data_IF_151290431065
#
_entry.id   IF_151290431065
#
_cell.length_a   1.000
_cell.length_b   1.000
_cell.length_c   1.000
_cell.angle_alpha   90.00
_cell.angle_beta   90.00
_cell.angle_gamma   90.00
#
_symmetry.space_group_name_H-M   'P 1'
#
loop_
_entity.id
_entity.type
_entity.pdbx_description
1 polymer ?
#
# COMPACT_ATOMS: atom_id res chain seq x y z
N UNK A 1 32.64 3.35 4.93
CA UNK A 1 31.13 3.30 5.66
C UNK A 1 30.57 4.52 5.10
N UNK A 2 29.45 4.14 4.68
CA UNK A 2 28.37 5.59 4.44
C UNK A 2 27.69 6.12 5.79
N UNK A 3 27.72 7.33 6.13
CA UNK A 3 26.41 7.75 7.00
C UNK A 3 25.77 6.99 7.06
N UNK A 4 25.20 7.04 8.41
CA UNK A 4 23.34 6.55 8.29
C UNK A 4 22.48 7.64 7.50
N UNK A 5 23.00 9.31 7.21
CA UNK A 5 22.41 10.26 6.97
C UNK A 5 22.19 9.93 5.47
N UNK A 6 23.73 9.79 4.78
CA UNK A 6 23.77 9.42 3.68
C UNK A 6 23.27 8.10 3.00
N UNK A 7 22.81 7.48 3.68
CA UNK A 7 21.85 6.08 3.06
C UNK A 7 20.70 6.15 3.02
N UNK A 8 20.47 7.26 4.13
CA UNK A 8 19.05 7.88 4.19
C UNK A 8 18.66 8.45 2.57
N UNK A 9 19.49 10.06 2.19
CA UNK A 9 19.32 10.40 1.71
C UNK A 9 19.48 9.73 -0.02
N UNK A 10 20.09 8.64 -0.02
CA UNK A 10 20.17 7.73 -0.98
C UNK A 10 19.03 6.56 -1.22
N UNK A 11 18.34 6.48 -0.28
CA UNK A 11 17.60 5.84 -0.37
C UNK A 11 16.23 6.50 -0.88
N UNK A 12 15.88 7.92 -0.48
CA UNK A 12 15.20 9.19 -0.44
C UNK A 12 15.14 9.51 -2.18
N UNK A 13 16.43 9.30 -2.52
CA UNK A 13 16.57 9.64 -3.74
C UNK A 13 15.80 8.17 -5.11
N UNK A 14 16.42 6.91 -4.60
CA UNK A 14 15.63 5.85 -5.45
C UNK A 14 14.80 5.88 -5.27
N UNK A 15 13.83 6.17 -4.18
CA UNK A 15 12.55 5.80 -4.20
C UNK A 15 11.58 7.32 -5.28
N UNK A 16 12.41 8.06 -4.86
CA UNK A 16 12.17 9.25 -6.15
C UNK A 16 12.37 8.75 -7.40
N UNK A 17 13.23 8.59 -7.88
CA UNK A 17 13.83 8.09 -9.41
C UNK A 17 12.66 6.69 -9.59
N UNK A 18 12.22 5.79 -9.04
CA UNK A 18 11.29 4.92 -8.89
C UNK A 18 9.99 5.35 -8.97
N UNK A 19 9.37 6.63 -8.60
CA UNK A 19 8.20 7.19 -8.44
C UNK A 19 7.89 8.29 -9.71
N UNK A 20 9.29 9.08 -10.31
CA UNK A 20 9.37 9.60 -11.80
C UNK A 20 9.28 8.62 -12.96
N UNK A 21 9.99 7.50 -13.00
CA UNK A 21 10.10 6.38 -13.73
C UNK A 21 8.59 5.84 -14.00
N UNK A 22 8.18 5.67 -12.75
CA UNK A 22 6.59 5.04 -12.70
C UNK A 22 5.58 6.39 -13.52
N UNK A 23 5.74 7.29 -13.23
CA UNK A 23 4.89 8.93 -13.37
C UNK A 23 5.50 8.72 -15.09
N UNK A 24 6.18 8.46 -15.37
CA UNK A 24 6.99 8.71 -16.79
C UNK A 24 6.11 7.50 -18.01
N UNK A 25 6.04 6.46 -16.90
CA UNK A 25 5.24 5.13 -17.81
C UNK A 25 4.14 5.83 -18.34
N UNK A 26 3.62 6.95 -17.38
CA UNK A 26 2.01 7.03 -17.39
C UNK A 26 1.32 7.90 -19.06
N UNK A 27 2.73 8.39 -19.90
CA UNK A 27 2.42 9.12 -20.94
C UNK A 27 2.01 7.93 -21.73
N UNK A 28 3.02 6.36 -21.85
CA UNK A 28 2.62 5.34 -22.82
C UNK A 28 1.38 4.84 -22.29
N UNK A 29 1.04 4.57 -21.30
CA UNK A 29 0.13 3.77 -20.34
C UNK A 29 -1.15 4.50 -19.74
N UNK A 30 -2.42 4.33 -20.55
CA UNK A 30 -3.56 5.26 -20.18
C UNK A 30 -4.45 5.02 -19.08
N UNK A 31 -4.40 3.28 -18.71
CA UNK A 31 -4.82 2.86 -17.12
C UNK A 31 -3.86 3.55 -16.26
N UNK A 32 -2.56 3.58 -16.47
CA UNK A 32 -1.72 4.44 -15.62
C UNK A 32 -1.84 5.88 -15.40
N UNK A 33 -1.70 5.79 -16.13
CA UNK A 33 -2.91 7.84 -16.75
C UNK A 33 -4.21 8.12 -15.55
N UNK A 34 -4.92 6.65 -15.88
CA UNK A 34 -6.01 7.08 -15.18
C UNK A 34 -5.67 6.76 -13.70
N UNK A 35 -4.92 5.78 -13.35
CA UNK A 35 -4.72 5.37 -11.90
C UNK A 35 -4.27 6.76 -11.39
N UNK A 36 -3.10 7.68 -11.95
CA UNK A 36 -2.32 8.31 -11.01
C UNK A 36 -3.24 9.69 -11.12
N UNK A 37 -4.45 10.02 -12.03
CA UNK A 37 -5.45 10.74 -12.21
C UNK A 37 -6.47 10.98 -11.14
N UNK A 38 -7.10 9.30 -11.43
CA UNK A 38 -7.77 9.15 -9.88
C UNK A 38 -7.40 9.23 -8.59
N UNK A 39 -6.03 9.04 -8.08
CA UNK A 39 -5.33 8.36 -7.46
C UNK A 39 -4.94 10.02 -6.52
N UNK A 40 -4.97 11.39 -7.51
CA UNK A 40 -4.39 12.57 -6.64
C UNK A 40 -6.05 13.12 -6.76
N UNK A 41 -7.30 13.00 -7.63
CA UNK A 41 -8.08 13.14 -7.56
C UNK A 41 -9.04 13.39 -5.73
N UNK A 42 -8.41 11.44 -5.66
CA UNK A 42 -9.44 10.73 -4.53
C UNK A 42 -8.29 11.81 -2.96
N UNK A 43 -7.41 11.91 -3.49
CA UNK A 43 -6.53 12.43 -1.98
C UNK A 43 -6.84 14.28 -2.17
N UNK A 44 -7.60 14.90 -2.67
CA UNK A 44 -8.72 16.01 -2.88
C UNK A 44 -9.21 16.20 -2.37
N UNK A 45 -10.50 15.06 -2.66
CA UNK A 45 -11.97 14.50 -2.24
C UNK A 45 -11.77 14.49 -1.02
N UNK A 46 -10.71 13.69 -0.50
CA UNK A 46 -10.88 13.37 1.19
C UNK A 46 -10.12 15.04 1.72
N UNK A 47 -9.08 15.61 1.35
CA UNK A 47 -8.51 16.91 1.88
C UNK A 47 -9.86 17.99 2.05
N UNK A 48 -10.69 18.17 0.97
CA UNK A 48 -11.83 18.75 0.90
C UNK A 48 -13.23 18.13 1.63
N UNK A 49 -13.44 17.16 2.06
CA UNK A 49 -14.35 16.38 1.93
C UNK A 49 -15.59 16.08 1.30
N UNK A 50 -15.43 15.50 -0.39
CA UNK A 50 -15.91 15.53 -1.52
C UNK A 50 -16.19 14.41 -1.36
N UNK A 51 -16.88 14.01 -0.28
CA UNK A 51 -17.44 12.48 0.06
C UNK A 51 -18.27 11.79 -0.98
N UNK A 52 -18.83 12.40 -2.49
CA UNK A 52 -19.51 11.64 -3.71
C UNK A 52 -18.47 11.55 -4.70
N UNK A 53 -17.34 12.00 -4.66
CA UNK A 53 -15.98 12.36 -5.39
C UNK A 53 -15.35 10.91 -5.36
N UNK A 54 -15.01 10.96 -3.94
CA UNK A 54 -14.06 10.13 -3.18
C UNK A 54 -14.92 8.86 -3.43
N UNK A 55 -16.31 8.68 -3.35
CA UNK A 55 -17.14 7.11 -3.40
C UNK A 55 -16.76 6.79 -4.52
N UNK A 56 -16.80 7.67 -5.56
CA UNK A 56 -17.42 7.55 -7.29
C UNK A 56 -15.89 6.96 -7.56
N UNK A 57 -14.44 7.71 -7.03
CA UNK A 57 -13.03 7.48 -7.50
C UNK A 57 -12.48 5.91 -7.10
N UNK A 58 -12.49 5.72 -5.94
CA UNK A 58 -11.82 4.90 -4.97
C UNK A 58 -11.96 3.14 -5.58
N UNK A 59 -13.44 2.78 -5.88
CA UNK A 59 -13.54 1.82 -6.52
C UNK A 59 -12.59 1.39 -7.42
N UNK A 60 -12.09 2.36 -8.62
CA UNK A 60 -11.68 2.34 -10.01
C UNK A 60 -9.93 2.52 -9.80
N UNK A 61 -9.17 2.80 -8.48
CA UNK A 61 -8.34 2.51 -8.20
C UNK A 61 -7.14 1.27 -8.94
N UNK A 62 -7.85 0.09 -8.21
CA UNK A 62 -7.36 -1.47 -8.24
C UNK A 62 -7.56 -2.05 -9.51
N UNK A 63 -8.67 -1.70 -10.19
CA UNK A 63 -8.96 -2.04 -11.34
C UNK A 63 -8.31 -1.43 -12.74
N UNK A 64 -7.69 -0.10 -12.48
CA UNK A 64 -6.81 0.58 -12.98
C UNK A 64 -5.33 0.40 -13.01
N UNK A 65 -5.19 0.31 -12.04
CA UNK A 65 -3.81 -0.79 -11.53
C UNK A 65 -4.04 -1.95 -11.98
N UNK A 66 -4.98 -2.97 -12.21
CA UNK A 66 -4.88 -4.26 -12.72
C UNK A 66 -4.57 -4.08 -14.38
N UNK A 67 -4.98 -3.52 -14.72
CA UNK A 67 -4.46 -2.75 -15.97
C UNK A 67 -3.22 -2.75 -16.17
N UNK A 68 -2.52 -2.21 -15.90
CA UNK A 68 -0.66 -2.24 -16.05
C UNK A 68 -0.13 -3.39 -16.02
N UNK A 69 -0.69 -4.24 -14.63
CA UNK A 69 0.17 -5.85 -14.24
C UNK A 69 -0.60 -6.44 -15.73
N UNK A 70 -1.44 -6.81 -16.80
CA UNK A 70 -1.98 -6.94 -18.11
C UNK A 70 -0.69 -6.79 -19.10
N UNK A 71 -0.23 -5.61 -19.17
CA UNK A 71 0.53 -5.07 -20.00
C UNK A 71 2.00 -5.24 -19.46
N UNK A 72 2.71 -5.17 -18.24
CA UNK A 72 3.65 -5.49 -17.72
C UNK A 72 4.41 -6.69 -18.46
N UNK A 73 5.34 -7.01 -18.43
CA UNK A 73 6.82 -8.00 -18.81
C UNK A 73 6.66 -9.13 -18.07
N UNK A 74 5.90 -9.20 -17.44
CA UNK A 74 6.16 -10.15 -16.10
C UNK A 74 5.48 -11.64 -15.96
N UNK A 75 6.16 -12.62 -15.80
CA UNK A 75 5.87 -14.54 -16.15
C UNK A 75 4.10 -14.31 -15.94
N UNK A 76 3.51 -15.44 -16.43
CA UNK A 76 2.36 -15.31 -16.47
C UNK A 76 2.09 -15.87 -15.09
N UNK A 77 2.57 -16.82 -14.33
CA UNK A 77 2.39 -16.89 -12.91
C UNK A 77 1.82 -15.83 -12.26
N UNK A 78 2.85 -14.84 -12.26
CA UNK A 78 3.39 -13.51 -11.48
C UNK A 78 2.24 -12.15 -11.99
N UNK A 79 1.76 -12.36 -12.99
CA UNK A 79 0.47 -11.96 -13.33
C UNK A 79 -0.58 -12.07 -12.87
N UNK A 80 -1.53 -13.81 -12.72
CA UNK A 80 -2.00 -14.17 -12.13
C UNK A 80 -2.22 -14.21 -10.58
N UNK A 81 -1.15 -13.89 -10.01
CA UNK A 81 -0.89 -14.27 -8.79
C UNK A 81 -1.18 -12.56 -8.22
N UNK A 82 -0.76 -11.50 -9.16
CA UNK A 82 -0.62 -9.85 -8.68
C UNK A 82 -2.59 -9.55 -9.04
N UNK A 83 -2.69 -10.19 -10.01
CA UNK A 83 -4.19 -10.19 -10.47
C UNK A 83 -5.16 -10.59 -9.14
N UNK A 84 -5.10 -11.22 -8.66
CA UNK A 84 -5.82 -12.45 -7.53
C UNK A 84 -5.28 -11.01 -6.23
N UNK A 85 -4.24 -10.69 -5.92
CA UNK A 85 -4.18 -9.92 -4.99
C UNK A 85 -4.92 -8.61 -4.85
N UNK A 86 -4.82 -8.48 -6.36
CA UNK A 86 -5.77 -6.92 -6.70
C UNK A 86 -6.93 -7.14 -6.61
N UNK A 87 -7.66 -8.16 -7.21
CA UNK A 87 -8.99 -8.21 -6.73
C UNK A 87 -9.65 -8.47 -5.70
N UNK A 88 -8.72 -9.58 -4.91
CA UNK A 88 -9.41 -9.80 -3.34
C UNK A 88 -9.10 -8.33 -2.68
N UNK A 89 -8.14 -7.87 -2.88
CA UNK A 89 -8.03 -6.25 -2.41
C UNK A 89 -9.37 -5.29 -2.68
N UNK A 90 -9.76 -5.56 -3.71
CA UNK A 90 -10.76 -4.73 -4.81
C UNK A 90 -12.45 -4.92 -3.84
N UNK A 91 -12.54 -6.39 -3.73
CA UNK A 91 -13.51 -6.86 -3.13
C UNK A 91 -13.58 -6.47 -1.44
N UNK A 92 -12.57 -6.51 -1.00
CA UNK A 92 -12.39 -5.66 0.25
C UNK A 92 -12.21 -4.00 0.35
N UNK A 93 -12.59 -3.51 -0.38
CA UNK A 93 -12.36 -2.19 -0.62
C UNK A 93 -13.86 -1.66 -0.55
N UNK A 94 -14.83 -2.98 -1.89
CA UNK A 94 -15.87 -2.68 -2.04
C UNK A 94 -16.73 -2.69 -0.58
N UNK A 95 -16.33 -4.14 0.32
CA UNK A 95 -17.02 -3.69 1.45
C UNK A 95 -16.36 -2.82 2.42
N UNK A 96 -15.71 -2.47 2.48
CA UNK A 96 -14.86 -1.44 3.62
C UNK A 96 -15.94 -0.49 3.41
N UNK A 97 -16.15 0.32 2.27
CA UNK A 97 -17.41 1.04 1.47
C UNK A 97 -18.28 0.96 1.87
N UNK A 98 -18.75 -0.30 2.05
CA UNK A 98 -20.55 -0.70 2.23
C UNK A 98 -20.44 -0.76 4.05
N UNK A 99 -19.56 -1.50 4.34
CA UNK A 99 -19.75 -0.85 6.45
C UNK A 99 -18.64 -0.16 6.81
N UNK A 100 -18.65 1.27 6.71
CA UNK A 100 -17.41 2.19 6.92
C UNK A 100 -17.51 2.12 8.38
N UNK A 101 -18.32 1.97 9.13
CA UNK A 101 -18.64 1.81 10.76
C UNK A 101 -18.02 0.81 11.16
N UNK A 102 -17.68 -0.47 11.44
CA UNK A 102 -17.35 -1.14 11.31
C UNK A 102 -16.24 -2.33 10.97
N UNK A 103 -15.18 -2.96 11.58
CA UNK A 103 -14.48 -4.05 10.80
C UNK A 103 -15.22 -5.15 9.99
N UNK A 104 -15.08 -5.11 8.98
CA UNK A 104 -15.77 -6.01 8.51
C UNK A 104 -15.15 -7.88 8.13
N UNK A 105 -14.96 -8.73 7.99
CA UNK A 105 -14.69 -9.89 7.90
C UNK A 105 -13.83 -10.03 6.44
N UNK A 106 -15.07 -9.82 5.27
CA UNK A 106 -14.67 -9.52 3.98
C UNK A 106 -13.30 -8.27 4.07
N UNK A 107 -13.67 -7.77 4.58
CA UNK A 107 -12.84 -6.27 4.08
C UNK A 107 -11.60 -6.41 4.71
N UNK A 108 -11.07 -7.11 6.02
CA UNK A 108 -9.70 -6.95 6.17
C UNK A 108 -8.99 -8.67 5.80
N UNK A 109 -9.95 -9.38 5.39
CA UNK A 109 -9.49 -10.59 4.59
C UNK A 109 -9.34 -10.74 2.94
N UNK A 110 -9.91 -9.17 2.44
CA UNK A 110 -9.24 -9.10 1.19
C UNK A 110 -8.24 -8.02 0.93
N UNK A 111 -7.90 -7.17 2.31
CA UNK A 111 -6.65 -6.99 2.61
C UNK A 111 -5.33 -7.79 2.66
N UNK A 112 -5.80 -8.49 3.47
CA UNK A 112 -4.84 -9.69 4.00
C UNK A 112 -4.66 -10.78 2.54
N UNK A 113 -5.56 -10.64 1.67
CA UNK A 113 -5.44 -11.70 0.49
C UNK A 113 -4.35 -10.85 -0.34
N UNK A 114 -4.93 -9.85 -0.65
CA UNK A 114 -4.17 -8.92 -1.22
C UNK A 114 -2.79 -9.08 -1.13
N UNK A 115 -2.53 -8.76 0.15
CA UNK A 115 -1.20 -8.45 0.78
C UNK A 115 -0.13 -9.64 0.98
N UNK A 116 -0.73 -10.76 1.00
CA UNK A 116 -0.29 -12.85 0.96
C UNK A 116 -0.22 -12.79 -0.41
N UNK A 117 -0.82 -12.15 -1.76
CA UNK A 117 -0.36 -12.36 -2.81
C UNK A 117 0.86 -11.57 -3.25
N UNK A 118 1.09 -10.60 -2.64
CA UNK A 118 2.26 -9.60 -2.87
C UNK A 118 3.27 -9.89 -1.99
N UNK A 119 3.41 -10.88 -0.80
CA UNK A 119 4.44 -11.50 -0.21
C UNK A 119 4.47 -12.79 -1.22
N UNK A 120 3.84 -13.47 -1.84
CA UNK A 120 3.81 -14.71 -2.48
C UNK A 120 4.75 -14.48 -3.40
N UNK A 121 4.97 -13.15 -4.54
CA UNK A 121 4.95 -12.56 -5.40
C UNK A 121 6.84 -12.41 -4.66
N UNK A 122 6.55 -11.81 -4.05
CA UNK A 122 7.77 -11.32 -3.15
C UNK A 122 8.79 -12.75 -2.91
N UNK A 123 8.90 -13.47 -2.30
CA UNK A 123 9.19 -14.73 -2.03
C UNK A 123 9.75 -15.30 -3.20
N UNK A 124 8.40 -15.82 -4.42
CA UNK A 124 8.87 -16.40 -5.57
C UNK A 124 10.12 -15.46 -6.21
N UNK A 125 10.65 -14.50 -6.01
CA UNK A 125 11.58 -13.93 -6.19
C UNK A 125 13.05 -13.86 -5.22
N UNK A 126 12.71 -14.64 -4.40
CA UNK A 126 13.85 -14.65 -3.30
C UNK A 126 14.09 -13.89 -2.27
N UNK A 127 13.04 -13.05 -2.02
CA UNK A 127 12.84 -12.03 -0.63
C UNK A 127 13.23 -12.99 0.58
N UNK A 128 14.19 -12.05 1.57
CA UNK A 128 14.65 -12.60 2.95
C UNK A 128 14.14 -12.07 3.97
N UNK A 129 13.78 -11.78 5.18
CA UNK A 129 13.25 -10.91 6.01
C UNK A 129 14.38 -10.49 6.75
N UNK A 130 14.96 -9.14 6.94
CA UNK A 130 15.82 -8.70 7.46
C UNK A 130 15.60 -8.73 8.68
N UNK A 131 16.28 -9.17 9.56
CA UNK A 131 15.94 -9.18 10.92
C UNK A 131 16.08 -8.25 11.94
N UNK A 132 16.46 -7.53 11.87
CA UNK A 132 16.39 -6.45 12.32
C UNK A 132 15.17 -5.31 11.89
N UNK A 133 15.16 -5.04 10.58
CA UNK A 133 13.89 -4.62 10.29
C UNK A 133 12.91 -5.08 10.26
N UNK A 134 12.96 -6.78 10.24
CA UNK A 134 11.28 -7.44 11.02
C UNK A 134 10.98 -7.13 12.27
N UNK A 135 12.30 -6.88 13.25
CA UNK A 135 11.72 -6.57 14.43
C UNK A 135 11.14 -5.05 14.88
N UNK A 136 11.39 -4.16 14.30
CA UNK A 136 11.17 -2.72 14.25
C UNK A 136 9.42 -3.00 13.76
N UNK A 137 9.27 -3.54 12.78
CA UNK A 137 7.48 -2.79 12.20
C UNK A 137 6.97 -4.04 12.58
N UNK A 138 7.50 -5.32 13.35
CA UNK A 138 6.52 -6.36 14.43
C UNK A 138 6.41 -5.81 15.74
N UNK A 139 7.31 -4.77 16.14
CA UNK A 139 7.13 -3.78 16.78
C UNK A 139 5.82 -2.55 16.89
N UNK A 140 5.74 -2.16 15.90
CA UNK A 140 5.00 -0.72 15.28
C UNK A 140 3.68 -1.92 15.47
N UNK A 141 3.93 -3.19 14.29
CA UNK A 141 2.22 -3.63 14.51
C UNK A 141 1.77 -3.95 15.82
N UNK A 142 2.42 -4.49 16.71
CA UNK A 142 2.41 -4.66 18.21
C UNK A 142 1.69 -3.31 18.97
N UNK A 143 1.79 -2.31 18.63
CA UNK A 143 1.80 -1.15 19.20
C UNK A 143 0.50 -1.16 18.94
N UNK A 144 0.18 -1.29 17.14
CA UNK A 144 -1.11 -0.68 16.74
C UNK A 144 -2.83 -2.04 17.39
N UNK A 145 -2.06 -3.26 17.15
CA UNK A 145 -2.77 -3.99 18.09
C UNK A 145 -3.29 -3.76 19.54
N UNK A 146 -2.40 -2.89 19.92
CA UNK A 146 -1.98 -2.88 21.91
C UNK A 146 -2.87 -1.43 21.49
N UNK A 147 -2.70 -0.37 20.76
CA UNK A 147 -3.90 0.63 20.85
C UNK A 147 -5.18 0.30 20.05
N UNK A 148 -5.41 -0.48 19.33
CA UNK A 148 -6.90 -1.05 18.92
C UNK A 148 -7.42 -1.52 20.39
N UNK A 149 -6.94 -2.26 20.79
CA UNK A 149 -7.33 -3.36 22.06
C UNK A 149 -7.73 -2.37 23.29
N UNK A 150 -7.10 -0.67 23.09
CA UNK A 150 -7.29 0.14 24.25
C UNK A 150 -8.37 0.83 23.71
N UNK A 151 -8.23 1.39 22.81
CA UNK A 151 -8.87 2.32 22.35
C UNK A 151 -10.50 1.65 21.52
N UNK A 152 -10.25 1.34 20.28
CA UNK A 152 -11.58 0.73 19.86
C UNK A 152 -11.11 -0.98 19.26
N UNK A 153 -11.64 -1.82 20.48
CA UNK A 153 -11.75 -3.50 20.70
C UNK A 153 -11.74 -4.41 19.29
N UNK A 154 -13.18 -3.29 18.61
CA UNK A 154 -13.12 -3.97 17.24
C UNK A 154 -12.75 -3.78 15.94
N UNK A 155 -11.96 -2.76 16.13
CA UNK A 155 -10.66 -3.06 15.51
C UNK A 155 -9.34 -4.17 15.39
N UNK A 156 -9.21 -4.82 16.50
CA UNK A 156 -8.23 -5.41 16.60
C UNK A 156 -8.05 -6.91 15.74
N UNK A 157 -9.44 -7.60 15.73
CA UNK A 157 -9.46 -8.16 14.19
C UNK A 157 -8.72 -8.12 12.95
N UNK A 158 -9.20 -6.71 12.62
CA UNK A 158 -8.59 -6.26 11.54
C UNK A 158 -7.04 -6.34 11.46
N UNK A 159 -6.46 -5.12 12.77
CA UNK A 159 -5.33 -4.80 12.43
C UNK A 159 -4.58 -6.01 12.76
N UNK A 160 -4.69 -7.08 13.64
CA UNK A 160 -3.67 -8.51 13.83
C UNK A 160 -4.04 -9.52 12.76
N UNK A 161 -5.00 -8.71 11.45
CA UNK A 161 -5.28 -10.26 10.42
C UNK A 161 -4.18 -9.27 9.26
N UNK A 162 -4.68 -8.55 8.82
CA UNK A 162 -4.65 -7.69 7.37
C UNK A 162 -3.19 -6.55 7.87
N UNK A 163 -3.10 -6.06 9.42
CA UNK A 163 -1.86 -5.22 9.86
C UNK A 163 -0.48 -6.18 9.85
N UNK A 164 -0.70 -7.58 9.90
CA UNK A 164 0.12 -8.63 10.19
C UNK A 164 1.01 -8.54 8.62
N UNK A 165 0.07 -8.81 7.49
CA UNK A 165 -0.12 -9.05 6.00
C UNK A 165 0.89 -8.17 5.70
N UNK A 166 0.42 -7.28 5.97
CA UNK A 166 1.18 -5.63 5.67
C UNK A 166 2.68 -5.51 6.07
N UNK A 167 2.41 -5.87 7.20
CA UNK A 167 3.86 -5.82 8.06
C UNK A 167 5.10 -7.00 7.38
N UNK A 168 3.88 -7.98 7.13
CA UNK A 168 5.07 -9.16 6.33
C UNK A 168 5.45 -8.51 4.74
N UNK A 169 4.46 -8.29 3.80
CA UNK A 169 5.18 -7.42 3.17
C UNK A 169 5.96 -6.54 2.98
N UNK A 170 5.66 -5.42 3.80
CA UNK A 170 6.80 -4.40 4.20
C UNK A 170 8.40 -4.72 4.50
N UNK A 171 8.12 -6.01 5.02
CA UNK A 171 9.40 -6.51 5.74
C UNK A 171 9.88 -7.48 4.57
N UNK A 172 9.26 -7.82 3.67
CA UNK A 172 10.14 -8.88 2.77
C UNK A 172 10.45 -7.97 1.70
N UNK A 173 9.68 -6.61 1.14
CA UNK A 173 10.03 -5.79 0.25
C UNK A 173 11.39 -4.87 0.23
N UNK A 174 11.68 -4.76 1.66
CA UNK A 174 12.35 -4.02 1.98
C UNK A 174 13.72 -4.79 1.92
N UNK A 175 13.89 -6.36 1.45
CA UNK A 175 15.00 -6.48 1.41
C UNK A 175 16.15 -6.28 0.14
N UNK A 176 17.31 -6.32 0.18
CA UNK A 176 18.21 -5.45 -0.53
C UNK A 176 18.67 -6.50 -1.76
N UNK A 177 18.45 -7.56 -1.56
CA UNK A 177 18.94 -9.08 -2.74
C UNK A 177 17.91 -8.72 -4.00
N UNK A 178 16.96 -7.96 -3.37
CA UNK A 178 15.46 -8.01 -4.19
C UNK A 178 16.21 -6.54 -5.30
N UNK A 179 16.60 -5.86 -5.13
CA UNK A 179 16.93 -4.37 -5.48
C UNK A 179 17.88 -4.49 -6.41
N UNK A 180 18.03 -5.13 -7.41
CA UNK A 180 18.58 -5.54 -8.62
C UNK A 180 19.66 -4.67 -9.30
N UNK A 181 19.11 -3.44 -8.88
CA UNK A 181 18.97 -1.96 -10.01
C UNK A 181 18.35 -1.58 -10.77
N UNK A 182 17.78 -2.02 -11.08
CA UNK A 182 15.93 -1.26 -12.04
C UNK A 182 15.07 -0.33 -10.98
N UNK A 183 14.75 0.45 -11.93
CA UNK A 183 14.50 1.50 -11.09
C UNK A 183 13.22 1.30 -10.66
N UNK A 184 12.41 0.01 -10.91
CA UNK A 184 11.16 0.03 -10.70
C UNK A 184 11.21 -0.84 -9.20
N UNK A 185 12.20 -1.99 -8.89
CA UNK A 185 12.37 -2.37 -8.08
C UNK A 185 13.13 -1.90 -6.84
N UNK A 186 13.92 -0.85 -6.89
CA UNK A 186 14.54 0.02 -6.04
C UNK A 186 13.22 0.63 -5.72
N UNK A 187 11.47 0.66 -6.15
CA UNK A 187 10.50 1.37 -5.32
C UNK A 187 9.73 0.20 -4.30
N UNK A 188 10.18 -1.49 -4.64
CA UNK A 188 9.45 -2.24 -3.91
C UNK A 188 9.36 -1.82 -2.40
N UNK A 189 10.71 -1.74 -1.65
CA UNK A 189 10.63 -1.19 -0.07
C UNK A 189 9.79 -0.06 0.35
N UNK A 190 10.21 1.13 -0.76
CA UNK A 190 9.56 2.37 -0.40
C UNK A 190 7.94 2.64 -0.49
N UNK A 191 7.35 1.67 -1.61
CA UNK A 191 5.55 1.23 -1.73
C UNK A 191 5.29 0.42 -0.61
N UNK A 192 6.35 -0.40 -0.09
CA UNK A 192 5.33 -1.34 0.62
C UNK A 192 5.67 -0.73 2.43
N UNK A 193 6.34 -0.08 2.40
CA UNK A 193 6.35 1.16 3.34
C UNK A 193 5.37 2.17 3.80
N UNK A 194 4.84 3.16 2.66
CA UNK A 194 4.17 3.36 2.37
C UNK A 194 2.39 3.28 2.52
N UNK A 195 2.17 2.06 2.13
CA UNK A 195 1.38 1.18 2.43
C UNK A 195 0.92 1.11 3.93
N UNK A 196 2.41 0.40 4.96
CA UNK A 196 2.39 0.09 5.98
C UNK A 196 2.37 1.44 7.01
N UNK A 197 2.30 2.72 6.40
CA UNK A 197 2.10 3.77 7.04
C UNK A 197 0.86 4.46 6.89
N UNK A 198 0.01 4.00 5.76
CA UNK A 198 -1.27 4.07 5.11
C UNK A 198 -2.00 3.12 6.50
N UNK A 199 -1.56 2.22 6.72
CA UNK A 199 -2.71 1.10 7.66
C UNK A 199 -2.46 1.66 8.93
N UNK A 200 -1.22 2.03 9.45
CA UNK A 200 -1.34 3.12 10.56
C UNK A 200 -2.05 4.07 10.89
N UNK A 201 -2.06 5.01 9.67
CA UNK A 201 -2.50 6.71 9.69
C UNK A 201 -4.26 5.98 10.12
N UNK A 202 -4.43 5.05 9.16
CA UNK A 202 -5.60 4.63 8.91
C UNK A 202 -6.46 4.26 10.61
N UNK A 203 -5.75 3.22 10.87
CA UNK A 203 -5.70 3.18 12.35
C UNK A 203 -5.85 3.81 13.32
N UNK A 204 -4.92 5.02 13.09
CA UNK A 204 -4.90 6.30 13.65
C UNK A 204 -6.22 6.92 13.89
N UNK A 205 -6.57 7.37 12.55
CA UNK A 205 -7.96 8.15 12.21
C UNK A 205 -9.11 7.51 12.77
N UNK A 206 -9.03 6.08 13.09
CA UNK A 206 -9.92 5.46 13.43
C UNK A 206 -10.13 5.34 14.92
N UNK A 207 -9.03 5.30 15.54
CA UNK A 207 -8.98 5.15 16.90
C UNK A 207 -8.74 6.19 17.97
N UNK A 208 -8.46 7.18 17.61
CA UNK A 208 -8.16 8.49 18.00
C UNK A 208 -8.59 9.52 17.52
N UNK A 209 -9.18 9.72 15.88
CA UNK A 209 -9.05 10.41 15.76
C UNK A 209 -10.43 10.63 14.92
N UNK A 210 -11.61 10.48 15.62
CA UNK A 210 -12.73 10.15 14.99
C UNK A 210 -13.49 11.35 14.65
N UNK A 211 -13.69 12.38 14.89
CA UNK A 211 -14.47 13.00 14.68
C UNK A 211 -13.66 13.85 13.29
N UNK A 212 -14.96 14.30 12.39
CA UNK A 212 -14.54 15.01 10.90
C UNK A 212 -14.12 16.56 11.29
N UNK A 213 -12.87 16.72 11.07
CA UNK A 213 -12.32 18.16 11.20
C UNK A 213 -11.30 18.27 10.71
N UNK A 214 -10.69 19.72 10.51
CA UNK A 214 -9.53 19.75 9.61
C UNK A 214 -8.57 19.00 9.67
N UNK A 215 -7.76 18.45 11.04
CA UNK A 215 -6.99 17.07 11.01
C UNK A 215 -6.77 15.98 11.00
N UNK A 216 -8.34 15.61 10.78
CA UNK A 216 -8.89 14.45 10.28
C UNK A 216 -8.60 14.27 9.08
N UNK A 217 -9.01 15.13 8.07
CA UNK A 217 -9.40 15.31 6.74
C UNK A 217 -7.88 15.72 6.11
N UNK A 218 -6.78 16.15 6.72
CA UNK A 218 -5.84 15.72 6.39
C UNK A 218 -4.76 14.20 6.79
N UNK A 219 -5.20 13.69 7.50
CA UNK A 219 -5.04 12.46 8.20
C UNK A 219 -5.42 11.75 6.65
N UNK A 220 -6.52 11.55 6.80
CA UNK A 220 -7.37 11.12 5.35
C UNK A 220 -7.13 10.80 4.54
N UNK A 221 -6.58 12.25 3.75
CA UNK A 221 -5.86 12.75 2.87
C UNK A 221 -4.58 12.35 2.51
N UNK A 222 -3.28 12.15 3.60
CA UNK A 222 -2.20 11.83 3.83
C UNK A 222 -2.71 10.18 3.67
N UNK A 223 -3.13 9.31 4.15
CA UNK A 223 -3.86 8.22 3.81
C UNK A 223 -3.97 7.53 2.42
N UNK A 224 -4.59 8.50 2.11
CA UNK A 224 -4.73 8.38 0.44
C UNK A 224 -3.65 7.80 -0.02
N UNK A 225 -2.97 9.30 -0.01
CA UNK A 225 -1.65 9.47 -0.78
C UNK A 225 -0.75 8.49 -0.68
N UNK A 226 -0.65 8.19 1.13
CA UNK A 226 0.21 6.90 0.87
C UNK A 226 -0.19 5.80 0.27
N UNK A 227 -1.24 5.52 0.21
CA UNK A 227 -2.00 4.10 -0.07
C UNK A 227 -1.71 3.77 -1.72
N UNK A 228 -2.08 5.26 -2.54
CA UNK A 228 -2.22 5.67 -3.65
C UNK A 228 -0.57 5.02 -4.32
N UNK A 229 0.30 5.99 -3.77
CA UNK A 229 1.80 5.52 -4.05
C UNK A 229 2.04 4.50 -3.89
N UNK A 230 1.98 3.69 -2.62
CA UNK A 230 2.33 2.59 -2.35
C UNK A 230 2.11 1.28 -2.91
N UNK A 231 1.08 1.54 -3.60
CA UNK A 231 0.01 0.24 -4.33
C UNK A 231 0.72 0.24 -5.57
N UNK A 232 0.77 1.98 -6.09
CA UNK A 232 1.43 1.60 -7.54
C UNK A 232 2.96 1.39 -7.32
N UNK A 233 3.45 1.92 -6.69
CA UNK A 233 5.72 1.28 -6.41
C UNK A 233 5.46 -0.19 -6.56
N UNK A 234 4.99 -0.25 -5.56
CA UNK A 234 4.98 -2.08 -5.07
C UNK A 234 4.18 -2.74 -6.39
N UNK A 235 3.18 -2.37 -6.62
CA UNK A 235 2.75 -3.22 -8.15
C UNK A 235 3.97 -3.27 -9.00
N UNK A 236 4.00 -2.49 -9.59
CA UNK A 236 5.53 -1.80 -10.75
C UNK A 236 6.30 -2.74 -10.08
N UNK A 237 7.31 -2.16 -9.17
CA UNK A 237 8.59 -3.23 -8.77
C UNK A 237 8.32 -4.71 -9.03
N UNK A 238 6.70 -5.41 -8.73
CA UNK A 238 6.55 -6.85 -8.74
C UNK A 238 5.99 -7.25 -10.28
N UNK A 239 6.09 -5.96 -10.71
CA UNK A 239 5.04 -6.50 -12.47
C UNK A 239 6.38 -6.14 -13.28
N UNK A 240 7.31 -5.31 -13.19
CA UNK A 240 8.30 -5.00 -14.09
C UNK A 240 9.21 -5.20 -14.42
N UNK A 241 10.73 -5.69 -14.81
CA UNK A 241 11.60 -5.86 -14.62
C UNK A 241 12.65 -4.63 -14.80
#
# INVERSE_FOLDING_TARGET
MASVAEEAVRRTRLGVEALAGSVLAARSEPERLGYLAAGELTVWAKLFGWRRLHSALKPTLLPLLAGTVLRADAAAGEKATLLAGLTAGWLGDVEKTRTPARASVPGFAGVAGQHAAYSRALLGRGARASGSGAVLRGAVWAAGVGLSARKRRQLVPAVTIAGAAVTVTSTLADDRDLQDGSTARQGLGHGANLVLVSEGLTLLRSAVFTKDNALGRVIDAGTAATSFFGHLLLVDGLARK
#
